data_IF_797961973181
#
_entry.id   IF_797961973181
#
_cell.length_a   1.000
_cell.length_b   1.000
_cell.length_c   1.000
_cell.angle_alpha   90.00
_cell.angle_beta   90.00
_cell.angle_gamma   90.00
#
_symmetry.space_group_name_H-M   'P 1'
#
loop_
_entity.id
_entity.type
_entity.pdbx_description
1 polymer ?
#
# COMPACT_ATOMS: atom_id res chain seq x y z
N UNK A 1 -12.76 -4.08 26.17
CA UNK A 1 -12.63 -5.16 25.40
C UNK A 1 -11.29 -4.81 24.56
N UNK A 2 -9.54 -4.53 25.07
CA UNK A 2 -8.71 -4.20 24.38
C UNK A 2 -8.79 -4.71 23.26
N UNK A 3 -8.79 -4.60 22.16
CA UNK A 3 -8.63 -5.55 20.87
C UNK A 3 -7.11 -5.44 20.53
N UNK A 4 -6.25 -6.87 20.74
CA UNK A 4 -4.93 -7.33 20.55
C UNK A 4 -4.28 -6.34 19.27
N UNK A 5 -3.49 -5.50 18.90
CA UNK A 5 -2.84 -5.02 17.82
C UNK A 5 -2.11 -6.43 17.07
N UNK A 6 -2.39 -6.25 15.76
CA UNK A 6 -1.94 -7.37 15.13
C UNK A 6 -0.46 -7.57 15.40
N UNK A 7 -0.04 -8.79 15.67
CA UNK A 7 1.12 -9.26 15.97
C UNK A 7 2.26 -8.48 15.01
N UNK A 8 3.18 -7.60 14.77
CA UNK A 8 4.06 -7.33 13.07
C UNK A 8 4.74 -8.17 12.87
N UNK A 9 5.18 -9.20 13.67
CA UNK A 9 5.93 -10.59 13.03
C UNK A 9 4.16 -11.10 11.73
N UNK A 10 3.31 -11.41 12.10
CA UNK A 10 2.31 -12.13 11.70
C UNK A 10 2.10 -11.38 10.43
N UNK A 11 1.76 -9.90 10.80
CA UNK A 11 1.53 -8.64 9.85
C UNK A 11 2.58 -9.36 8.90
N UNK A 12 3.83 -8.74 9.18
CA UNK A 12 5.22 -8.79 7.81
C UNK A 12 4.73 -9.95 7.47
N UNK A 13 4.33 -11.59 7.47
CA UNK A 13 4.66 -12.88 7.21
C UNK A 13 3.05 -12.91 6.15
N UNK A 14 2.24 -12.30 6.88
CA UNK A 14 1.14 -12.24 5.77
C UNK A 14 1.15 -10.89 4.35
N UNK A 15 1.56 -10.18 4.39
CA UNK A 15 1.83 -8.75 3.90
C UNK A 15 3.20 -9.49 3.00
N UNK A 16 4.29 -10.34 3.05
CA UNK A 16 4.97 -10.62 1.98
C UNK A 16 4.20 -11.65 1.29
N UNK A 17 3.28 -12.66 1.80
CA UNK A 17 2.43 -13.67 1.12
C UNK A 17 1.84 -12.80 -0.12
N UNK A 18 1.29 -12.04 0.37
CA UNK A 18 0.15 -10.70 -0.46
C UNK A 18 1.81 -10.29 -1.51
N UNK A 19 2.63 -10.22 -1.32
CA UNK A 19 3.35 -9.49 -2.19
C UNK A 19 4.28 -10.25 -3.20
N UNK A 20 4.16 -11.75 -3.18
CA UNK A 20 4.47 -12.61 -3.70
C UNK A 20 3.76 -12.99 -4.49
N UNK A 21 2.32 -12.77 -4.76
CA UNK A 21 1.15 -12.82 -5.55
C UNK A 21 1.25 -11.38 -6.83
N UNK A 22 2.07 -10.29 -6.71
CA UNK A 22 1.84 -9.43 -6.87
C UNK A 22 2.68 -9.30 -8.31
N UNK A 23 1.78 -8.56 -8.79
CA UNK A 23 2.12 -8.31 -10.99
C UNK A 23 1.92 -6.85 -10.75
N UNK A 24 1.33 -6.02 -10.56
CA UNK A 24 1.02 -4.78 -10.87
C UNK A 24 0.40 -4.31 -9.53
N UNK A 25 0.73 -2.85 -9.62
CA UNK A 25 0.07 -1.69 -8.72
C UNK A 25 -0.74 -0.96 -9.35
N UNK A 26 -2.32 -0.16 -8.83
CA UNK A 26 -2.49 1.18 -9.42
C UNK A 26 -2.40 2.02 -8.18
N UNK A 27 -2.28 3.00 -8.41
CA UNK A 27 -2.16 4.34 -7.22
C UNK A 27 -3.84 5.02 -7.66
N UNK A 28 -4.24 4.86 -7.03
CA UNK A 28 -5.73 5.26 -6.17
C UNK A 28 -6.34 6.78 -6.02
N UNK A 29 -6.43 7.76 -6.71
CA UNK A 29 -6.64 8.82 -6.74
C UNK A 29 -8.15 9.42 -5.06
N UNK A 30 -7.96 10.58 -4.36
CA UNK A 30 -8.87 10.85 -3.95
C UNK A 30 -9.05 10.19 -2.74
N UNK A 31 -9.42 10.44 -1.38
CA UNK A 31 -9.48 10.13 0.48
C UNK A 31 -10.09 8.64 0.10
N UNK A 32 -9.17 7.65 1.13
CA UNK A 32 -9.50 6.64 1.06
C UNK A 32 -11.16 6.88 2.51
N UNK A 33 -12.10 7.21 1.56
CA UNK A 33 -13.61 7.72 2.51
C UNK A 33 -14.80 6.11 2.71
N UNK A 34 -13.85 5.01 2.46
CA UNK A 34 -14.67 4.39 2.29
C UNK A 34 -14.99 3.84 0.91
N UNK A 35 -14.55 4.80 0.15
CA UNK A 35 -14.88 4.43 -1.29
C UNK A 35 -13.91 2.72 -1.32
N UNK A 36 -14.40 1.98 -2.32
CA UNK A 36 -14.03 0.35 -2.26
C UNK A 36 -12.92 0.40 -3.22
N UNK A 37 -11.51 0.13 -3.69
CA UNK A 37 -10.10 0.31 -4.52
C UNK A 37 -10.74 0.37 -5.75
N UNK A 38 -11.63 -1.29 -5.80
CA UNK A 38 -12.33 -1.44 -7.42
C UNK A 38 -13.21 0.09 -7.75
N UNK A 39 -13.65 1.33 -7.45
CA UNK A 39 -14.33 2.19 -7.48
C UNK A 39 -13.99 3.60 -7.58
N UNK A 40 -12.60 3.24 -7.04
CA UNK A 40 -11.59 4.81 -7.26
C UNK A 40 -11.05 4.65 -8.76
N UNK A 41 -10.84 6.70 -8.98
CA UNK A 41 -10.05 6.12 -10.32
C UNK A 41 -8.33 5.91 -9.86
N UNK A 42 -7.95 5.31 -10.59
CA UNK A 42 -6.50 5.14 -10.93
C UNK A 42 -5.88 6.45 -11.72
N UNK A 43 -5.05 6.97 -10.73
CA UNK A 43 -4.18 8.20 -11.15
C UNK A 43 -2.60 8.00 -11.57
N UNK A 44 -2.41 6.85 -11.27
CA UNK A 44 -1.14 5.97 -12.12
C UNK A 44 -1.24 4.67 -11.96
N UNK A 45 -0.20 3.93 -12.90
CA UNK A 45 -0.43 2.04 -12.71
C UNK A 45 1.24 1.97 -13.24
N UNK A 46 1.34 0.91 -12.62
CA UNK A 46 2.47 0.62 -12.19
C UNK A 46 2.81 -1.29 -12.77
N UNK A 47 2.97 -0.96 -14.48
CA UNK A 47 2.97 -2.48 -14.99
C UNK A 47 4.67 -2.72 -15.33
N UNK A 48 5.41 -2.25 -15.47
CA UNK A 48 6.81 -2.52 -14.88
C UNK A 48 7.09 -3.73 -14.03
N UNK A 49 7.84 -4.75 -14.41
CA UNK A 49 7.73 -5.98 -13.63
C UNK A 49 8.79 -4.84 -12.31
N UNK A 50 9.78 -4.06 -12.84
CA UNK A 50 10.38 -3.55 -11.47
C UNK A 50 9.72 -2.66 -10.61
N UNK A 51 8.52 -1.99 -10.89
CA UNK A 51 7.99 -1.22 -9.96
C UNK A 51 7.90 -1.42 -8.60
N UNK A 52 6.76 -2.95 -9.06
CA UNK A 52 6.42 -3.54 -7.75
C UNK A 52 7.14 -4.18 -6.88
N UNK A 53 8.48 -4.83 -7.07
CA UNK A 53 10.14 -5.10 -6.71
C UNK A 53 10.01 -4.07 -5.92
N UNK A 54 10.37 -2.94 -6.17
CA UNK A 54 10.94 -1.56 -6.07
C UNK A 54 10.45 -0.71 -4.65
N UNK A 55 8.99 -0.96 -5.04
CA UNK A 55 7.97 -0.64 -3.87
C UNK A 55 7.79 -1.57 -2.93
N UNK A 56 7.91 -3.16 -3.05
CA UNK A 56 8.23 -4.23 -2.31
C UNK A 56 9.34 -3.84 -1.21
N UNK A 57 10.52 -3.31 -1.88
CA UNK A 57 11.60 -2.85 -1.16
C UNK A 57 11.23 -2.00 -0.21
N UNK A 58 11.38 -0.72 -0.79
CA UNK A 58 10.59 0.37 0.27
C UNK A 58 9.64 -0.03 1.27
N UNK A 59 8.83 -0.69 1.10
CA UNK A 59 7.77 -0.94 1.98
C UNK A 59 7.92 -2.53 2.94
N UNK A 60 9.28 -2.96 2.83
CA UNK A 60 8.97 -3.82 3.47
C UNK A 60 10.23 -4.55 4.70
N UNK A 61 10.95 -3.13 4.73
CA UNK A 61 11.99 -2.30 5.94
C UNK A 61 11.15 -1.64 6.99
N UNK A 62 11.35 -1.54 8.09
CA UNK A 62 10.86 -1.16 9.31
C UNK A 62 10.20 -1.47 10.28
N UNK A 63 9.23 -1.02 10.88
CA UNK A 63 8.73 -1.17 12.56
C UNK A 63 6.91 -1.01 12.33
N UNK A 64 6.32 -1.96 12.40
CA UNK A 64 4.65 -2.80 12.48
C UNK A 64 4.30 -1.44 13.84
N UNK A 65 3.40 -0.85 13.67
CA UNK A 65 3.49 -0.22 14.88
C UNK A 65 2.02 -0.35 15.82
N UNK A 66 0.79 -1.21 15.26
CA UNK A 66 -0.09 -1.79 15.91
C UNK A 66 -1.16 -0.54 15.29
N UNK A 67 -1.04 0.57 14.77
CA UNK A 67 -1.40 1.39 14.73
C UNK A 67 -2.84 1.36 13.35
N UNK A 68 -3.91 2.59 13.37
CA UNK A 68 -4.37 2.17 12.21
C UNK A 68 -4.37 4.14 11.86
N UNK A 69 -3.47 4.50 10.92
CA UNK A 69 -3.66 6.07 10.97
C UNK A 69 -4.39 6.29 9.45
N UNK A 70 -5.38 7.14 9.26
CA UNK A 70 -5.82 7.97 8.08
C UNK A 70 -5.47 9.30 7.47
N UNK A 71 -5.25 9.59 6.50
CA UNK A 71 -4.75 11.17 6.04
C UNK A 71 -6.37 11.02 4.96
N UNK A 72 -6.66 11.69 5.24
CA UNK A 72 -7.89 11.84 4.21
C UNK A 72 -6.75 12.55 2.76
N UNK A 73 -7.04 12.26 2.03
CA UNK A 73 -6.65 12.33 0.87
C UNK A 73 -5.44 11.78 0.37
N UNK A 74 -4.34 11.20 0.81
CA UNK A 74 -3.44 10.55 0.79
C UNK A 74 -3.80 9.29 -0.22
N UNK A 75 -2.95 9.43 -1.48
CA UNK A 75 -3.02 8.10 -2.61
C UNK A 75 -3.17 7.00 -1.49
N UNK A 76 -3.75 6.38 -2.81
CA UNK A 76 -3.81 4.28 -2.10
C UNK A 76 -3.22 3.78 -3.25
N UNK A 77 -1.76 2.52 -2.82
CA UNK A 77 -2.20 1.73 -3.78
C UNK A 77 -2.21 0.45 -3.44
N UNK A 78 -2.89 0.53 -4.87
CA UNK A 78 -3.54 -1.12 -4.57
C UNK A 78 -2.58 -2.45 -5.33
N UNK A 79 -2.54 -3.17 -4.77
CA UNK A 79 -1.40 -4.15 -4.94
C UNK A 79 -2.64 -5.40 -6.07
N UNK A 80 -1.78 -5.63 -7.02
CA UNK A 80 -3.00 -6.52 -8.36
C UNK A 80 -2.02 -7.85 -8.54
N UNK A 81 -2.35 -8.88 -8.73
CA UNK A 81 -2.47 -9.69 -9.21
C UNK A 81 -1.71 -10.10 -10.42
N UNK A 82 -1.28 -11.14 -11.11
CA UNK A 82 -1.10 -11.25 -12.53
C UNK A 82 -2.64 -11.45 -13.67
N UNK A 83 -3.86 -11.78 -13.21
CA UNK A 83 -4.86 -11.84 -13.48
C UNK A 83 -5.46 -10.62 -13.54
N UNK A 84 -4.74 -9.36 -12.55
CA UNK A 84 -5.18 -8.10 -12.17
C UNK A 84 -6.35 -7.98 -11.05
N UNK A 85 -6.31 -9.36 -10.36
CA UNK A 85 -7.41 -9.33 -9.10
C UNK A 85 -6.32 -8.56 -8.04
N UNK A 86 -7.45 -7.61 -7.16
CA UNK A 86 -7.12 -7.36 -5.82
C UNK A 86 -6.33 -8.24 -4.75
N UNK A 87 -4.94 -7.84 -4.66
CA UNK A 87 -4.28 -8.43 -3.38
C UNK A 87 -4.05 -8.15 -2.03
N UNK A 88 -3.92 -6.92 -2.03
CA UNK A 88 -3.73 -5.87 -0.49
C UNK A 88 -3.73 -4.34 -1.05
N UNK A 89 -3.84 -3.33 -0.15
CA UNK A 89 -3.64 -1.72 -0.37
C UNK A 89 -2.60 -1.01 0.67
N UNK A 90 -1.68 0.03 0.90
CA UNK A 90 -1.30 0.38 1.46
C UNK A 90 -1.35 2.02 0.89
N UNK A 91 -1.34 2.74 1.94
CA UNK A 91 -1.10 4.61 1.84
C UNK A 91 -0.79 4.77 2.61
N UNK A 92 0.53 5.49 1.82
CA UNK A 92 1.40 6.61 2.35
C UNK A 92 0.69 7.56 3.24
N UNK A 93 1.51 7.97 4.64
CA UNK A 93 0.66 8.92 5.53
C UNK A 93 1.84 9.46 6.42
N UNK A 94 1.35 10.91 6.51
CA UNK A 94 2.27 11.46 7.39
C UNK A 94 3.63 12.28 7.01
N UNK A 95 3.88 11.28 5.72
CA UNK A 95 5.67 11.13 5.38
C UNK A 95 6.33 10.40 6.22
N UNK A 96 5.84 8.93 7.03
CA UNK A 96 7.03 8.62 7.38
C UNK A 96 5.84 7.04 7.19
N UNK A 97 4.88 6.88 7.06
CA UNK A 97 4.49 5.39 7.51
C UNK A 97 3.45 4.84 6.11
N UNK A 98 3.78 3.33 5.94
CA UNK A 98 2.41 3.08 5.23
C UNK A 98 1.34 2.46 6.26
N UNK A 99 -0.16 2.97 6.04
CA UNK A 99 -1.06 2.02 6.60
C UNK A 99 -1.62 0.98 5.65
N UNK A 100 -1.70 0.16 6.00
CA UNK A 100 -2.05 -1.63 5.14
C UNK A 100 -3.28 -1.40 5.54
N UNK A 101 -4.21 -2.15 4.52
CA UNK A 101 -5.69 -2.40 4.69
C UNK A 101 -6.17 -2.96 5.87
N UNK A 102 -7.49 -2.21 5.68
CA UNK A 102 -8.19 -2.00 7.23
C UNK A 102 -8.44 -3.62 7.43
N UNK A 103 -8.99 -4.06 6.20
CA UNK A 103 -10.07 -5.64 6.56
C UNK A 103 -8.89 -6.51 6.92
N UNK A 104 -7.80 -6.50 6.54
CA UNK A 104 -6.99 -7.81 6.64
C UNK A 104 -5.55 -7.55 7.37
N UNK A 105 -4.85 -6.34 7.10
CA UNK A 105 -3.52 -6.32 8.11
C UNK A 105 -4.08 -5.52 9.42
N UNK A 106 -4.56 -4.74 9.23
CA UNK A 106 -4.68 -3.19 10.36
C UNK A 106 -3.86 -2.58 10.86
N UNK A 107 -2.43 -2.17 9.97
CA UNK A 107 -1.56 -1.72 10.92
C UNK A 107 -0.52 -0.66 9.93
N UNK A 108 -0.07 0.18 10.90
CA UNK A 108 0.75 1.01 10.04
C UNK A 108 2.02 0.61 10.08
N UNK A 109 3.03 0.42 9.48
CA UNK A 109 4.26 0.21 8.63
C UNK A 109 5.14 1.42 8.68
N UNK A 110 5.93 2.01 10.00
CA UNK A 110 6.71 3.08 10.09
C UNK A 110 8.32 2.68 8.67
N UNK A 111 8.23 3.54 7.65
CA UNK A 111 9.47 2.75 6.82
C UNK A 111 10.71 3.40 6.80
N UNK A 112 11.50 2.88 6.37
CA UNK A 112 13.24 3.39 6.64
C UNK A 112 13.19 4.66 5.88
N UNK A 113 12.57 4.14 4.73
CA UNK A 113 12.60 5.77 3.28
C UNK A 113 11.47 6.08 3.29
N UNK A 114 10.55 6.96 4.04
CA UNK A 114 9.10 7.62 3.78
C UNK A 114 9.15 8.35 2.51
N UNK A 115 10.33 9.18 1.64
CA UNK A 115 10.10 9.78 0.42
C UNK A 115 10.15 8.48 -0.33
N UNK A 116 10.65 7.36 -0.49
CA UNK A 116 11.02 6.46 -1.92
C UNK A 116 9.67 6.49 -2.17
N UNK A 117 8.83 5.49 -1.15
CA UNK A 117 7.63 5.18 -2.05
C UNK A 117 6.89 6.50 -2.33
N UNK A 118 6.99 7.32 -2.39
CA UNK A 118 5.98 8.73 -3.23
C UNK A 118 7.00 9.09 -4.15
N UNK A 119 8.41 9.08 -4.37
CA UNK A 119 9.31 9.78 -5.44
C UNK A 119 8.77 8.40 -6.40
N UNK A 120 8.66 7.19 -5.98
CA UNK A 120 8.62 5.60 -7.11
C UNK A 120 6.94 5.80 -7.42
N UNK A 121 6.26 6.24 -6.91
CA UNK A 121 4.36 6.94 -7.18
C UNK A 121 4.47 8.10 -8.25
N UNK A 122 5.56 9.17 -8.05
CA UNK A 122 5.25 10.18 -8.93
C UNK A 122 6.42 9.78 -10.45
N UNK A 123 6.81 8.64 -10.60
CA UNK A 123 7.46 8.09 -11.64
C UNK A 123 6.55 7.55 -12.54
N UNK A 124 5.27 7.07 -12.01
CA UNK A 124 4.11 6.09 -12.77
C UNK A 124 2.69 7.43 -12.78
N UNK A 125 2.73 8.11 -13.27
CA UNK A 125 1.68 8.70 -13.58
C UNK A 125 0.82 8.34 -14.76
N UNK A 126 -0.59 8.60 -14.01
CA UNK A 126 -1.45 7.68 -14.93
C UNK A 126 -1.55 7.82 -16.28
N UNK A 127 -1.73 6.93 -17.40
CA UNK A 127 -1.60 7.40 -18.63
C UNK A 127 -3.07 7.68 -19.08
N UNK A 128 -3.11 9.12 -18.98
CA UNK A 128 -4.88 9.68 -19.07
C UNK A 128 -5.12 9.10 -20.53
N UNK A 129 -6.44 8.03 -20.28
CA UNK A 129 -7.24 7.83 -21.41
C UNK A 129 -8.56 8.28 -21.08
#
# INVERSE_FOLDING_TARGET
>A
MTREAADGAAVRARLAQARSRTAAALVLGGPDLGTPPAERPAVGEVFDPDGPAELRALTSTGTFTGGLRRCPGSPTVALLDADGAFVASGSPHGGRDISWERGRFRNNLTVADPGGPLALLDRYPGQRR
#
